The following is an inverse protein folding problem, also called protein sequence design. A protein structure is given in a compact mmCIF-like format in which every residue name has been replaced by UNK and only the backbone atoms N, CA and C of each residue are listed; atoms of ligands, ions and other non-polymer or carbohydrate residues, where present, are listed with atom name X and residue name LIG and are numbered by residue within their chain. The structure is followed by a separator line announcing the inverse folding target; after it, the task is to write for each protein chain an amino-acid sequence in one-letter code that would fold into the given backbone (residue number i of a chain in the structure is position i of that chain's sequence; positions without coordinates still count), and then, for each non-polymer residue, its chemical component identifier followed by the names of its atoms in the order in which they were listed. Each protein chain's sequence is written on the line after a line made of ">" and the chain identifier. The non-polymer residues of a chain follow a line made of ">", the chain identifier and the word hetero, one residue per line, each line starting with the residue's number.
data_IF_068269776341
#
_entry.id   IF_068269776341
#
_cell.length_a   1.000
_cell.length_b   1.000
_cell.length_c   1.000
_cell.angle_alpha   90.00
_cell.angle_beta   90.00
_cell.angle_gamma   90.00
#
_symmetry.space_group_name_H-M   'P 1'
#
loop_
_entity.id
_entity.type
_entity.pdbx_description
1 polymer ?
#
# COMPACT_ATOMS: atom_id res chain seq x y z
N UNK A 1 25.08 -3.58 -55.42
CA UNK A 1 25.00 -3.52 -53.83
C UNK A 1 24.12 -3.01 -53.04
N UNK A 2 24.45 -3.95 -51.82
CA UNK A 2 23.46 -4.01 -51.02
C UNK A 2 22.28 -2.87 -50.07
N UNK A 3 21.04 -2.84 -50.07
CA UNK A 3 20.49 -2.36 -49.61
C UNK A 3 19.86 -3.41 -48.22
N UNK A 4 20.50 -3.46 -47.29
CA UNK A 4 20.40 -3.85 -45.93
C UNK A 4 19.69 -2.38 -44.92
N UNK A 5 18.49 -2.30 -45.08
CA UNK A 5 18.28 -1.15 -44.88
C UNK A 5 16.82 -1.38 -43.57
N UNK A 6 16.12 -2.43 -44.07
CA UNK A 6 14.84 -2.73 -43.38
C UNK A 6 15.27 -3.06 -41.81
N UNK A 7 15.74 -3.98 -41.77
CA UNK A 7 16.47 -5.29 -40.23
C UNK A 7 16.94 -4.08 -39.29
N UNK A 8 17.93 -3.00 -39.93
CA UNK A 8 18.40 -2.10 -38.74
C UNK A 8 17.52 -1.45 -38.14
N UNK A 9 16.53 -0.78 -39.18
CA UNK A 9 15.82 0.32 -39.12
C UNK A 9 14.40 -0.33 -37.91
N UNK A 10 14.43 -2.02 -37.77
CA UNK A 10 13.14 -2.37 -36.95
C UNK A 10 14.01 -2.78 -35.35
N UNK A 11 15.63 -3.10 -35.84
CA UNK A 11 16.09 -3.46 -34.70
C UNK A 11 16.19 -2.11 -33.34
N UNK A 12 16.34 -1.07 -33.93
CA UNK A 12 16.61 0.15 -33.34
C UNK A 12 15.17 0.98 -32.98
N UNK A 13 13.89 1.03 -33.54
CA UNK A 13 12.72 0.94 -32.85
C UNK A 13 12.18 -0.29 -31.84
N UNK A 14 12.89 -1.05 -32.16
CA UNK A 14 12.38 -2.12 -30.77
C UNK A 14 13.37 -1.82 -29.52
N UNK A 15 14.77 -1.35 -29.82
CA UNK A 15 15.78 -0.74 -28.96
C UNK A 15 14.68 0.16 -28.03
N UNK A 16 14.64 1.29 -29.08
CA UNK A 16 13.77 2.55 -28.08
C UNK A 16 12.66 2.47 -27.46
N UNK A 17 11.75 1.41 -28.04
CA UNK A 17 10.62 0.93 -27.28
C UNK A 17 10.74 0.14 -25.83
N UNK A 18 12.01 -1.06 -26.48
CA UNK A 18 12.61 -1.78 -24.75
C UNK A 18 12.96 -0.29 -23.66
N UNK A 19 13.67 0.64 -24.21
CA UNK A 19 14.39 1.48 -23.64
C UNK A 19 13.28 2.65 -22.52
N UNK A 20 12.16 2.71 -23.30
CA UNK A 20 11.17 3.64 -22.93
C UNK A 20 10.07 2.62 -21.71
N UNK A 21 9.82 1.47 -21.62
CA UNK A 21 9.52 0.14 -20.61
C UNK A 21 10.74 0.80 -19.58
N UNK A 22 11.55 1.19 -19.21
CA UNK A 22 12.47 0.74 -17.92
C UNK A 22 12.28 2.48 -17.53
N UNK A 23 11.68 3.50 -17.69
CA UNK A 23 12.17 4.64 -16.78
C UNK A 23 10.26 4.80 -15.80
N UNK A 24 9.78 3.86 -16.38
CA UNK A 24 8.63 3.65 -14.72
C UNK A 24 8.83 3.01 -13.35
N UNK A 25 9.90 3.55 -12.58
CA UNK A 25 10.85 3.16 -11.87
C UNK A 25 8.90 3.51 -10.85
N UNK A 26 8.53 2.93 -9.92
CA UNK A 26 7.60 2.61 -9.21
C UNK A 26 8.22 3.31 -8.08
N UNK A 27 7.84 5.01 -7.66
CA UNK A 27 8.18 5.70 -6.50
C UNK A 27 7.57 5.00 -5.84
N UNK A 28 7.41 4.42 -4.81
CA UNK A 28 6.32 3.82 -3.44
C UNK A 28 5.95 4.93 -2.68
N UNK A 29 4.86 5.34 -3.03
CA UNK A 29 4.21 6.62 -2.22
C UNK A 29 4.00 6.03 -0.71
N UNK A 30 4.18 6.51 0.41
CA UNK A 30 4.03 6.56 1.36
C UNK A 30 2.29 7.11 1.26
N UNK A 31 1.88 5.69 2.69
CA UNK A 31 0.91 5.83 2.55
C UNK A 31 0.10 7.12 3.19
N UNK A 32 -0.99 7.77 3.09
CA UNK A 32 -1.28 8.87 3.42
C UNK A 32 -1.55 9.12 5.16
N UNK A 33 -1.02 10.17 6.23
CA UNK A 33 -0.90 10.19 7.50
C UNK A 33 -2.24 10.58 7.80
N UNK A 34 -3.14 10.71 9.00
CA UNK A 34 -4.25 11.15 9.41
C UNK A 34 -3.61 11.63 10.87
N UNK A 35 -4.27 12.64 11.33
CA UNK A 35 -4.67 13.26 12.71
C UNK A 35 -5.75 12.38 13.73
N UNK A 36 -5.47 12.52 14.61
CA UNK A 36 -6.02 11.96 15.79
C UNK A 36 -7.64 12.52 15.05
N UNK A 37 -7.44 13.82 15.10
CA UNK A 37 -8.94 14.89 14.88
C UNK A 37 -9.49 14.50 13.42
N UNK A 38 -9.23 14.35 13.14
CA UNK A 38 -9.16 13.75 10.92
C UNK A 38 -10.16 12.26 11.56
N UNK A 39 -9.37 11.49 12.12
CA UNK A 39 -9.88 10.06 12.99
C UNK A 39 -11.01 10.08 13.76
N UNK A 40 -11.38 11.09 14.56
CA UNK A 40 -12.32 11.20 15.12
C UNK A 40 -13.63 11.53 14.47
N UNK A 41 -13.72 12.52 13.30
CA UNK A 41 -14.55 12.51 12.33
C UNK A 41 -15.09 11.59 11.18
N UNK A 42 -14.14 10.14 10.96
CA UNK A 42 -13.92 9.17 10.50
C UNK A 42 -14.94 7.68 11.79
N UNK A 43 -14.35 7.68 12.77
CA UNK A 43 -15.06 7.02 13.57
C UNK A 43 -16.82 6.76 13.31
N UNK A 44 -17.20 5.40 13.56
CA UNK A 44 -18.38 5.02 13.36
C UNK A 44 -18.77 5.03 11.84
N UNK A 45 -18.62 5.61 10.62
CA UNK A 45 -18.55 5.18 9.67
C UNK A 45 -18.71 3.58 9.21
N UNK A 46 -19.74 2.97 8.64
CA UNK A 46 -19.35 1.95 7.92
C UNK A 46 -18.47 1.59 6.75
N UNK A 47 -18.00 2.63 6.27
CA UNK A 47 -17.14 2.40 5.24
C UNK A 47 -15.37 2.08 6.02
N UNK A 48 -15.16 2.80 7.05
CA UNK A 48 -13.85 2.95 7.99
C UNK A 48 -13.89 1.62 8.42
N UNK A 49 -12.45 1.10 8.85
CA UNK A 49 -11.95 0.13 9.81
C UNK A 49 -10.56 0.59 10.00
N UNK A 50 -10.36 0.48 11.74
CA UNK A 50 -9.38 1.12 12.51
C UNK A 50 -8.63 -0.24 12.60
N UNK A 51 -7.28 -0.62 12.37
CA UNK A 51 -6.48 -1.72 12.50
C UNK A 51 -5.87 -1.23 13.60
N UNK A 52 -5.32 -2.01 14.86
CA UNK A 52 -4.65 -1.79 15.82
C UNK A 52 -2.81 -2.84 15.30
N UNK A 53 -2.02 -2.45 14.73
CA UNK A 53 -0.98 -3.11 14.33
C UNK A 53 0.40 -2.93 15.72
N UNK A 54 -0.13 -2.22 16.37
CA UNK A 54 0.63 -2.59 17.26
C UNK A 54 2.24 -4.24 17.40
N UNK A 55 3.30 -4.15 18.30
CA UNK A 55 3.98 -5.13 18.25
C UNK A 55 2.55 -5.58 19.70
N UNK A 56 3.21 -7.28 20.09
CA UNK A 56 2.00 -7.73 21.37
C UNK A 56 2.28 -7.17 22.42
N UNK A 57 3.86 -6.88 22.68
CA UNK A 57 4.16 -6.13 23.92
C UNK A 57 3.14 -4.62 24.19
N UNK A 58 3.41 -4.25 23.03
CA UNK A 58 2.69 -2.61 23.51
C UNK A 58 1.31 -3.00 23.71
N UNK A 59 0.96 -3.61 22.45
CA UNK A 59 -0.87 -3.97 22.80
C UNK A 59 -1.22 -4.46 24.35
N UNK A 60 -0.51 -5.06 24.82
CA UNK A 60 -0.72 -6.42 25.73
C UNK A 60 -0.39 -4.83 26.93
N UNK A 61 0.75 -4.50 27.24
CA UNK A 61 1.11 -3.36 28.05
C UNK A 61 0.31 -1.99 28.27
N UNK A 62 -0.39 -1.94 26.79
CA UNK A 62 -1.39 -0.55 27.03
C UNK A 62 -2.95 -0.74 27.69
N UNK A 63 -3.16 0.61 28.77
CA UNK A 63 -4.18 0.44 29.12
C UNK A 63 -4.89 0.73 28.07
N UNK A 64 -5.10 1.53 27.41
CA UNK A 64 -6.22 2.51 26.50
C UNK A 64 -5.57 1.73 24.62
N UNK A 65 -6.83 2.07 24.24
CA UNK A 65 -6.66 1.61 22.95
C UNK A 65 -8.00 1.96 21.79
N UNK A 66 -8.21 2.27 20.68
CA UNK A 66 -8.84 2.96 19.74
C UNK A 66 -10.35 2.17 19.86
N UNK A 67 -11.34 2.40 20.33
CA UNK A 67 -12.97 1.98 20.32
C UNK A 67 -12.62 1.67 18.92
N UNK A 68 -13.51 0.43 18.68
CA UNK A 68 -13.82 -0.43 17.82
C UNK A 68 -12.28 -0.43 16.50
N UNK A 69 -11.27 -0.58 17.08
CA UNK A 69 -10.32 -0.73 16.63
C UNK A 69 -10.16 -2.42 16.42
N UNK A 70 -9.96 -3.39 15.49
CA UNK A 70 -9.76 -4.68 15.17
C UNK A 70 -8.03 -4.80 15.44
N UNK A 71 -8.08 -5.99 16.19
CA UNK A 71 -6.33 -5.99 16.43
C UNK A 71 -5.97 -7.20 15.52
N UNK A 72 -4.78 -6.40 15.11
CA UNK A 72 -4.49 -7.87 13.71
C UNK A 72 -2.55 -7.92 14.33
N UNK A 73 -1.90 -9.08 13.80
CA UNK A 73 -0.62 -9.06 13.89
C UNK A 73 0.02 -8.69 13.08
N UNK A 74 0.80 -7.62 13.38
CA UNK A 74 2.30 -6.70 12.27
C UNK A 74 2.79 -7.86 11.58
N UNK A 75 3.43 -8.86 12.26
CA UNK A 75 4.07 -10.15 11.35
C UNK A 75 3.49 -10.91 11.18
N UNK A 76 1.93 -11.05 10.82
CA UNK A 76 1.11 -12.00 9.91
C UNK A 76 0.62 -11.10 9.39
N UNK A 77 0.61 -10.53 8.37
CA UNK A 77 0.33 -9.59 7.07
C UNK A 77 -0.62 -10.63 6.30
N UNK A 78 0.26 -11.90 6.11
CA UNK A 78 -0.64 -12.84 4.56
C UNK A 78 -1.25 -13.69 4.99
N UNK A 79 -1.44 -13.40 6.76
CA UNK A 79 -2.65 -14.28 7.05
C UNK A 79 -4.15 -13.21 7.61
N UNK A 80 -4.19 -11.99 7.40
CA UNK A 80 -5.26 -11.01 7.45
C UNK A 80 -5.56 -9.98 6.68
N UNK A 81 -4.67 -9.42 6.02
CA UNK A 81 -5.14 -8.28 5.08
C UNK A 81 -6.17 -9.20 4.09
N UNK A 82 -6.14 -10.30 3.64
CA UNK A 82 -7.43 -10.79 2.81
C UNK A 82 -8.94 -10.78 3.25
N UNK A 83 -8.96 -10.56 4.75
CA UNK A 83 -10.10 -10.41 5.35
C UNK A 83 -10.96 -8.83 4.81
N UNK A 84 -9.85 -7.79 4.61
CA UNK A 84 -10.71 -6.46 4.23
C UNK A 84 -10.82 -6.30 3.30
N UNK A 85 -12.13 -5.95 2.37
CA UNK A 85 -12.28 -5.21 1.30
C UNK A 85 -11.44 -4.20 1.02
N UNK A 86 -11.45 -4.00 -0.33
CA UNK A 86 -10.36 -2.82 -1.11
C UNK A 86 -11.01 -1.77 -1.27
N UNK A 87 -12.21 -2.40 -0.95
CA UNK A 87 -13.32 -0.73 -1.22
C UNK A 87 -13.44 0.34 0.05
N UNK A 88 -12.74 -0.57 1.23
CA UNK A 88 -12.91 -0.08 2.66
C UNK A 88 -11.54 0.97 2.73
N UNK A 89 -12.03 1.97 3.41
CA UNK A 89 -10.60 3.25 4.29
C UNK A 89 -10.57 1.90 5.71
N UNK A 90 -9.07 1.78 5.25
CA UNK A 90 -8.29 0.97 6.51
C UNK A 90 -7.21 1.75 6.98
N UNK A 91 -7.31 2.11 8.17
CA UNK A 91 -6.68 2.96 8.97
C UNK A 91 -5.91 2.46 10.26
N UNK A 92 -4.55 2.30 10.24
CA UNK A 92 -3.64 1.58 10.55
C UNK A 92 -2.87 1.89 11.68
N UNK A 93 -2.81 1.96 13.12
CA UNK A 93 -1.99 2.23 13.89
C UNK A 93 -1.23 1.77 14.80
N UNK A 94 -0.19 1.75 15.61
CA UNK A 94 0.95 1.42 15.94
C UNK A 94 1.19 2.30 17.22
N UNK A 95 2.04 1.76 17.82
CA UNK A 95 2.60 2.60 18.96
C UNK A 95 3.60 3.95 19.17
#
# INVERSE_FOLDING_TARGET
>A
MRRSKPVVSFVWTGVLIFLGVFLGQALAEEAPRLTKDELKGLMGKPDVVVIDVRAKSDWEGSKEKIQGAVREDPKKVKEWANKYPQDKTLIFYCA
#
